data_IF_465367668614
#
_entry.id   IF_465367668614
#
_cell.length_a   1.000
_cell.length_b   1.000
_cell.length_c   1.000
_cell.angle_alpha   90.00
_cell.angle_beta   90.00
_cell.angle_gamma   90.00
#
_symmetry.space_group_name_H-M   'P 1'
#
loop_
_entity.id
_entity.type
_entity.pdbx_description
1 polymer ?
#
# COMPACT_ATOMS: atom_id res chain seq x y z
N UNK A 1 -14.94 12.60 -66.72
CA UNK A 1 -13.63 12.29 -66.21
C UNK A 1 -13.01 13.55 -65.42
N UNK A 2 -13.37 13.85 -64.48
CA UNK A 2 -12.86 15.07 -63.67
C UNK A 2 -12.27 14.11 -61.92
N UNK A 3 -11.14 14.96 -62.36
CA UNK A 3 -9.72 14.36 -61.13
C UNK A 3 -10.12 15.02 -59.81
N UNK A 4 -10.57 14.46 -59.04
CA UNK A 4 -10.37 14.89 -57.20
C UNK A 4 -8.99 15.01 -57.23
N UNK A 5 -8.56 16.19 -56.69
CA UNK A 5 -6.90 16.21 -55.99
C UNK A 5 -7.08 16.01 -54.66
N UNK A 6 -6.18 15.44 -54.14
CA UNK A 6 -6.43 14.54 -52.37
C UNK A 6 -5.69 16.28 -51.59
N UNK A 7 -6.79 16.51 -50.62
CA UNK A 7 -6.01 17.24 -49.66
C UNK A 7 -5.22 17.32 -49.29
N UNK A 8 -4.06 18.25 -48.99
CA UNK A 8 -2.96 18.57 -48.51
C UNK A 8 -3.30 18.08 -46.77
N UNK A 9 -2.78 17.44 -45.80
CA UNK A 9 -2.56 17.30 -44.70
C UNK A 9 -1.83 18.40 -43.82
N UNK A 10 -2.35 19.52 -43.32
CA UNK A 10 -1.88 20.20 -42.43
C UNK A 10 -1.58 19.86 -41.16
N UNK A 11 0.03 19.71 -41.00
CA UNK A 11 0.43 19.32 -40.43
C UNK A 11 0.45 20.35 -39.14
N UNK A 12 -0.03 19.95 -37.93
CA UNK A 12 -0.39 20.80 -36.70
C UNK A 12 1.28 21.61 -36.58
N UNK A 13 1.41 22.70 -35.51
CA UNK A 13 2.51 22.79 -35.24
C UNK A 13 3.07 22.25 -33.87
N UNK A 14 4.24 22.02 -33.90
CA UNK A 14 4.58 20.86 -32.49
C UNK A 14 4.86 21.97 -31.67
N UNK A 15 4.09 21.31 -30.44
CA UNK A 15 4.18 22.34 -29.04
C UNK A 15 5.70 23.24 -28.96
N UNK A 16 5.53 24.15 -27.97
CA UNK A 16 6.74 24.93 -27.41
C UNK A 16 7.22 23.34 -26.30
N UNK A 17 8.94 23.90 -26.56
CA UNK A 17 9.78 22.72 -25.67
C UNK A 17 9.62 22.87 -24.24
N UNK A 18 9.27 21.85 -23.39
CA UNK A 18 8.89 22.31 -22.20
C UNK A 18 9.86 23.00 -21.57
N UNK A 19 10.00 23.70 -20.15
CA UNK A 19 10.77 24.48 -19.67
C UNK A 19 11.72 22.99 -18.72
N UNK A 20 12.80 23.45 -18.64
CA UNK A 20 13.76 22.44 -18.26
C UNK A 20 13.43 22.18 -16.48
N UNK A 21 12.97 20.90 -15.81
CA UNK A 21 12.82 20.74 -15.24
C UNK A 21 14.00 21.18 -14.14
N UNK A 22 13.04 22.29 -13.32
CA UNK A 22 14.39 22.56 -12.21
C UNK A 22 14.96 21.68 -11.33
N UNK A 23 16.27 21.27 -11.40
CA UNK A 23 17.30 20.55 -10.72
C UNK A 23 16.62 21.02 -9.58
N UNK A 24 16.11 20.37 -8.47
CA UNK A 24 16.31 20.74 -6.60
C UNK A 24 17.26 20.45 -6.53
N UNK A 25 18.98 21.01 -6.82
CA UNK A 25 20.28 21.06 -5.46
C UNK A 25 20.06 21.84 -4.62
N UNK A 26 19.59 21.07 -3.48
CA UNK A 26 19.92 21.42 -1.93
C UNK A 26 19.42 20.23 -1.16
N UNK A 27 20.39 19.64 -1.03
CA UNK A 27 20.70 18.44 0.72
C UNK A 27 20.11 16.77 -0.03
N UNK A 28 21.12 16.45 0.20
CA UNK A 28 20.17 14.55 0.02
C UNK A 28 19.92 13.63 1.56
N UNK A 29 18.66 14.83 2.14
CA UNK A 29 18.25 14.03 3.40
C UNK A 29 17.21 12.89 2.49
N UNK A 30 17.26 12.15 2.37
CA UNK A 30 15.92 11.08 1.79
C UNK A 30 14.95 10.94 3.37
N UNK A 31 14.43 12.08 2.88
CA UNK A 31 12.96 11.38 4.17
C UNK A 31 12.02 10.84 3.65
N UNK A 32 11.71 9.67 4.73
CA UNK A 32 10.58 8.82 3.99
C UNK A 32 9.24 10.19 4.18
N UNK A 33 8.61 9.68 3.11
CA UNK A 33 7.41 11.42 2.71
C UNK A 33 6.29 11.07 3.42
N UNK A 34 6.33 11.33 4.58
CA UNK A 34 5.08 11.90 5.84
C UNK A 34 4.97 12.94 5.13
N UNK A 35 3.43 13.33 4.57
CA UNK A 35 2.98 14.49 4.18
C UNK A 35 1.73 14.98 5.16
N UNK A 36 1.93 16.03 5.64
CA UNK A 36 0.37 16.59 5.40
C UNK A 36 -0.47 17.08 4.76
N UNK A 37 -1.55 16.72 4.32
CA UNK A 37 -2.93 16.97 3.79
C UNK A 37 -3.61 17.59 3.95
N UNK A 38 -3.75 18.92 3.60
CA UNK A 38 -5.25 20.16 4.52
C UNK A 38 -4.53 19.87 5.81
N UNK A 39 -3.74 20.38 6.48
CA UNK A 39 -3.65 20.49 7.96
C UNK A 39 -3.70 19.39 8.64
N UNK A 40 -3.98 18.38 7.94
CA UNK A 40 -3.89 16.66 9.02
C UNK A 40 -2.54 16.10 8.52
N UNK A 41 -1.98 15.81 9.82
CA UNK A 41 -0.46 14.92 9.65
C UNK A 41 -0.88 13.92 10.05
N UNK A 42 -0.21 12.48 9.56
CA UNK A 42 0.33 11.47 10.04
C UNK A 42 0.28 11.67 11.47
N UNK A 43 -0.05 9.93 12.14
CA UNK A 43 0.35 9.71 13.45
C UNK A 43 0.95 8.64 13.33
N UNK A 44 2.09 8.50 13.81
CA UNK A 44 3.07 7.30 13.79
C UNK A 44 4.02 7.36 14.88
N UNK A 45 3.56 6.22 15.37
CA UNK A 45 4.21 5.79 17.16
C UNK A 45 5.69 5.99 16.39
N UNK A 46 6.58 6.13 17.38
CA UNK A 46 8.15 6.18 17.11
C UNK A 46 9.03 4.74 17.11
N UNK A 47 8.16 3.70 17.62
CA UNK A 47 8.43 1.97 17.22
C UNK A 47 7.99 1.78 15.73
N UNK A 48 7.68 2.68 14.94
CA UNK A 48 7.43 2.47 13.47
C UNK A 48 8.29 2.49 12.50
N UNK A 49 8.56 1.45 11.60
CA UNK A 49 9.76 1.67 10.65
C UNK A 49 8.74 2.13 9.46
N UNK A 50 9.15 3.20 8.82
CA UNK A 50 8.68 3.69 7.75
C UNK A 50 9.94 3.92 6.28
N UNK A 51 10.18 3.05 5.73
CA UNK A 51 11.57 2.86 4.42
C UNK A 51 11.51 4.14 4.00
N UNK A 52 12.71 5.06 3.47
CA UNK A 52 12.83 6.05 3.43
C UNK A 52 12.27 6.60 1.71
N UNK A 53 11.62 5.44 1.07
CA UNK A 53 10.74 5.88 -0.27
C UNK A 53 8.81 5.46 0.15
N UNK A 54 8.96 5.29 1.39
CA UNK A 54 7.31 4.94 1.63
C UNK A 54 7.27 6.14 2.06
N UNK A 55 5.98 6.42 1.44
CA UNK A 55 4.36 7.29 1.49
C UNK A 55 3.68 7.11 2.28
N UNK A 56 3.45 8.20 3.41
CA UNK A 56 2.09 8.37 3.83
C UNK A 56 1.79 9.44 4.22
N UNK A 57 0.10 9.71 3.77
CA UNK A 57 -0.30 11.05 3.54
C UNK A 57 -1.67 11.12 3.93
N UNK A 58 -1.82 12.40 4.86
CA UNK A 58 -2.91 12.81 5.30
C UNK A 58 -3.70 12.33 6.52
N UNK A 59 -4.80 12.17 6.59
CA UNK A 59 -5.61 11.22 8.14
C UNK A 59 -5.02 9.61 7.86
N UNK A 60 -3.44 9.44 8.32
CA UNK A 60 -3.83 8.11 8.80
C UNK A 60 -3.05 8.18 9.95
N UNK A 61 -3.45 7.03 10.86
CA UNK A 61 -2.84 6.62 11.94
C UNK A 61 -2.49 4.77 12.16
N UNK A 62 -1.20 5.13 12.19
CA UNK A 62 -0.98 3.44 12.48
C UNK A 62 -0.44 3.39 14.07
N UNK A 63 -0.83 2.01 14.41
CA UNK A 63 -0.51 1.26 15.79
C UNK A 63 1.46 0.93 15.89
N UNK A 64 1.52 0.61 17.13
CA UNK A 64 2.89 0.33 17.84
C UNK A 64 3.70 -1.05 16.51
N UNK A 65 4.59 -0.81 16.57
CA UNK A 65 5.64 -1.21 15.59
C UNK A 65 5.05 -1.96 14.04
N UNK A 66 4.32 -1.11 13.64
CA UNK A 66 4.10 -1.09 12.26
C UNK A 66 5.45 -1.12 11.41
N UNK A 67 5.30 -1.58 10.04
CA UNK A 67 6.43 -1.53 9.37
C UNK A 67 5.74 -1.22 7.95
N UNK A 68 6.05 -0.03 7.13
CA UNK A 68 5.98 0.21 5.66
C UNK A 68 7.30 0.21 4.71
N UNK A 69 7.18 -0.54 4.03
CA UNK A 69 8.37 -0.85 2.97
C UNK A 69 8.60 -0.46 1.69
N UNK A 70 9.14 -0.52 1.40
CA UNK A 70 9.70 0.04 -0.09
C UNK A 70 8.68 0.50 -0.79
N UNK A 71 8.75 1.45 -1.50
CA UNK A 71 7.82 2.54 -2.29
C UNK A 71 6.25 2.32 -2.28
N UNK A 72 5.63 1.95 -1.10
CA UNK A 72 4.26 1.42 -0.43
C UNK A 72 3.84 2.94 -0.31
N UNK A 73 2.66 2.94 -0.40
CA UNK A 73 2.31 4.18 -0.44
C UNK A 73 0.95 3.98 0.28
N UNK A 74 0.65 4.59 1.15
CA UNK A 74 -0.91 5.35 2.17
C UNK A 74 -1.26 6.09 2.11
N UNK A 75 -2.24 6.47 1.61
CA UNK A 75 -3.22 7.78 0.83
C UNK A 75 -4.28 8.31 1.91
N UNK A 76 -4.57 8.85 2.57
CA UNK A 76 -5.50 9.36 4.19
C UNK A 76 -6.06 10.54 3.23
N UNK A 77 -6.24 10.80 2.02
CA UNK A 77 -6.75 12.54 1.86
C UNK A 77 -8.47 12.42 1.79
N UNK A 78 -8.76 12.07 1.61
CA UNK A 78 -10.57 12.02 1.35
C UNK A 78 -11.26 11.14 2.27
N UNK A 79 -10.55 10.40 2.83
CA UNK A 79 -11.29 9.86 4.09
C UNK A 79 -9.86 9.43 5.04
N UNK A 80 -10.34 8.71 6.25
CA UNK A 80 -9.11 8.01 7.12
C UNK A 80 -8.72 6.66 6.99
N UNK A 81 -7.61 6.27 7.11
CA UNK A 81 -7.03 5.47 7.40
C UNK A 81 -6.87 4.54 8.58
N UNK A 82 -6.85 3.62 9.03
CA UNK A 82 -6.54 3.46 10.60
C UNK A 82 -6.16 2.06 10.59
N UNK A 83 -4.71 1.88 11.04
CA UNK A 83 -3.85 0.21 11.10
C UNK A 83 -3.59 0.13 12.13
N UNK A 84 -4.01 -1.30 12.75
CA UNK A 84 -3.67 -1.53 14.39
C UNK A 84 -2.22 -2.08 14.36
N UNK A 85 -1.85 -2.68 15.79
CA UNK A 85 -0.56 -3.01 15.71
C UNK A 85 0.18 -4.21 15.24
N UNK A 86 1.30 -3.94 15.28
CA UNK A 86 2.27 -4.96 14.48
C UNK A 86 2.03 -5.39 13.17
N UNK A 87 1.49 -4.92 12.11
CA UNK A 87 0.95 -4.72 10.62
C UNK A 87 1.79 -4.10 9.79
N UNK A 88 2.10 -5.19 8.84
CA UNK A 88 3.38 -4.79 7.79
C UNK A 88 2.70 -4.12 6.53
N UNK A 89 3.06 -3.55 5.80
CA UNK A 89 2.51 -3.44 4.74
C UNK A 89 3.88 -2.87 3.49
N UNK A 90 4.17 -4.25 2.90
CA UNK A 90 5.42 -4.49 2.15
C UNK A 90 5.38 -3.59 0.55
N UNK A 91 6.00 -3.97 0.16
CA UNK A 91 7.34 -2.84 -1.04
C UNK A 91 5.94 -3.00 -2.01
N UNK A 92 5.64 -1.79 -2.47
CA UNK A 92 4.69 -1.40 -3.46
C UNK A 92 3.32 -1.23 -3.59
N UNK A 93 3.03 -1.48 -2.10
CA UNK A 93 1.41 -1.52 -2.14
C UNK A 93 0.80 -0.13 -2.05
N UNK A 94 -0.67 -0.08 -2.71
CA UNK A 94 -1.73 1.03 -2.73
C UNK A 94 -2.29 0.96 -1.77
N UNK A 95 -2.69 1.66 -0.61
CA UNK A 95 -3.62 1.95 0.22
C UNK A 95 -4.50 2.92 0.25
N UNK A 96 -5.98 3.00 -0.17
CA UNK A 96 -6.38 4.35 -0.50
C UNK A 96 -8.26 3.98 0.22
N UNK A 97 -8.75 5.21 -0.13
CA UNK A 97 -9.77 5.22 0.28
C UNK A 97 -10.91 6.18 -0.44
N UNK A 98 -12.54 5.95 -0.38
CA UNK A 98 -12.99 6.55 -0.87
C UNK A 98 -14.05 7.87 -0.40
N UNK A 99 -14.19 8.77 -0.87
CA UNK A 99 -14.22 10.03 -0.45
C UNK A 99 -15.60 10.17 0.00
N UNK A 100 -15.33 10.16 1.79
CA UNK A 100 -16.48 10.30 2.61
C UNK A 100 -17.33 9.13 2.41
N UNK A 101 -17.00 7.97 1.81
CA UNK A 101 -17.82 6.81 1.93
C UNK A 101 -17.33 6.00 2.92
N UNK A 102 -15.78 5.05 2.17
CA UNK A 102 -14.94 4.13 3.06
C UNK A 102 -13.74 3.90 3.15
N UNK A 103 -13.51 4.12 4.60
CA UNK A 103 -12.19 4.22 4.84
C UNK A 103 -12.13 2.93 5.16
N UNK A 104 -10.45 3.03 5.00
CA UNK A 104 -9.78 1.78 5.07
C UNK A 104 -9.43 1.23 6.89
N UNK A 105 -9.59 0.40 6.94
CA UNK A 105 -9.76 0.07 8.46
C UNK A 105 -9.06 -1.53 8.25
N UNK A 106 -7.43 -1.28 9.47
CA UNK A 106 -6.67 -2.76 9.20
C UNK A 106 -6.41 -3.18 10.38
N UNK A 107 -6.75 -4.25 11.12
CA UNK A 107 -6.08 -4.70 12.49
C UNK A 107 -5.21 -5.01 12.52
N UNK A 108 -4.75 -5.23 13.83
CA UNK A 108 -3.39 -5.86 14.37
C UNK A 108 -2.82 -7.05 13.76
N UNK A 109 -1.59 -7.28 13.61
CA UNK A 109 -0.96 -8.61 13.18
C UNK A 109 -1.71 -8.66 11.65
N UNK A 110 -1.79 -7.98 11.14
CA UNK A 110 -2.13 -8.51 9.47
C UNK A 110 -0.52 -7.68 8.38
N UNK A 111 -0.66 -8.88 8.25
CA UNK A 111 0.32 -8.71 7.25
C UNK A 111 0.17 -9.02 5.24
N UNK A 112 0.45 -7.54 5.10
CA UNK A 112 0.27 -7.19 3.57
C UNK A 112 0.89 -7.36 2.77
N UNK A 113 1.03 -8.63 1.55
CA UNK A 113 2.21 -8.65 0.96
C UNK A 113 2.15 -7.39 0.09
N UNK A 114 3.34 -8.20 -0.94
CA UNK A 114 4.33 -7.02 -1.74
C UNK A 114 3.02 -6.97 -2.90
N UNK A 115 2.59 -5.51 -3.35
CA UNK A 115 2.02 -5.43 -4.67
C UNK A 115 0.68 -5.45 -4.38
N UNK A 116 0.21 -5.36 -3.31
CA UNK A 116 -1.30 -5.40 -2.67
C UNK A 116 -1.90 -4.23 -2.43
N UNK A 117 -3.15 -3.90 -3.39
CA UNK A 117 -3.94 -2.70 -3.42
C UNK A 117 -5.49 -3.01 -2.45
N UNK A 118 -5.40 -2.22 -1.39
CA UNK A 118 -6.50 -2.23 -0.51
C UNK A 118 -7.37 -0.69 -0.95
N UNK A 119 -8.24 -0.61 -1.17
CA UNK A 119 -9.26 0.61 -1.40
C UNK A 119 -10.75 0.25 -0.78
N UNK A 120 -10.68 1.23 0.63
CA UNK A 120 -12.16 1.59 1.23
C UNK A 120 -12.49 0.34 1.90
N UNK A 121 -11.80 -0.72 2.71
CA UNK A 121 -12.21 -1.93 2.69
C UNK A 121 -11.83 -2.47 4.11
N UNK A 122 -12.15 -2.74 5.30
CA UNK A 122 -11.87 -3.51 6.48
C UNK A 122 -11.27 -4.81 6.47
N UNK A 123 -10.05 -4.78 7.12
CA UNK A 123 -9.36 -5.76 7.03
C UNK A 123 -9.22 -6.26 8.68
N UNK A 124 -9.81 -7.45 9.50
CA UNK A 124 -9.94 -7.82 10.65
C UNK A 124 -8.46 -7.87 11.03
N UNK A 125 -8.21 -8.42 12.41
CA UNK A 125 -7.14 -8.77 13.18
C UNK A 125 -6.51 -10.26 12.19
N UNK A 126 -5.14 -10.14 12.66
CA UNK A 126 -4.64 -11.47 11.96
C UNK A 126 -4.79 -12.35 10.67
N UNK A 127 -4.45 -11.47 9.49
CA UNK A 127 -5.36 -11.71 8.44
C UNK A 127 -3.70 -11.76 7.06
N UNK A 128 -3.59 -12.92 6.84
CA UNK A 128 -2.59 -12.62 5.85
C UNK A 128 -3.03 -12.20 4.33
N UNK A 129 -3.13 -11.28 3.69
CA UNK A 129 -3.32 -11.27 2.43
C UNK A 129 -2.16 -11.19 1.21
N UNK A 130 -1.76 -11.84 0.24
CA UNK A 130 -1.22 -12.54 -0.51
C UNK A 130 -0.95 -11.50 -1.65
N UNK A 131 0.40 -11.33 -2.07
CA UNK A 131 0.82 -10.60 -2.49
C UNK A 131 0.40 -10.08 -4.29
N UNK A 132 0.16 -9.08 -4.46
CA UNK A 132 -0.77 -8.66 -6.11
C UNK A 132 -2.28 -8.93 -5.78
N UNK A 133 -2.94 -9.30 -4.46
CA UNK A 133 -4.28 -9.40 -3.97
C UNK A 133 -5.10 -7.85 -4.08
N UNK A 134 -5.88 -7.49 -4.73
CA UNK A 134 -7.01 -6.23 -4.65
C UNK A 134 -8.22 -6.61 -4.04
N UNK A 135 -8.16 -5.28 -3.20
CA UNK A 135 -9.63 -5.73 -1.64
C UNK A 135 -10.07 -4.19 -1.89
N UNK A 136 -11.88 -4.24 -2.87
CA UNK A 136 -12.46 -2.95 -3.58
C UNK A 136 -13.32 -3.04 -1.67
N UNK A 137 -13.89 -1.84 -2.35
CA UNK A 137 -14.54 -0.61 -1.50
C UNK A 137 -15.70 -1.59 -0.43
N UNK A 138 -15.85 -1.41 0.40
CA UNK A 138 -16.86 -1.78 1.79
C UNK A 138 -16.70 -3.09 1.87
N UNK A 139 -15.51 -3.99 1.02
CA UNK A 139 -15.30 -5.13 1.71
C UNK A 139 -14.69 -6.03 2.95
N UNK A 140 -15.37 -6.77 3.70
CA UNK A 140 -14.83 -6.82 4.86
C UNK A 140 -13.84 -8.10 4.85
N UNK A 141 -12.86 -8.26 5.74
CA UNK A 141 -12.13 -9.77 5.69
C UNK A 141 -12.17 -9.95 7.04
N UNK A 142 -12.81 -11.05 8.21
CA UNK A 142 -12.95 -11.69 8.82
C UNK A 142 -11.30 -12.89 9.23
N UNK A 143 -11.27 -12.28 10.57
CA UNK A 143 -9.93 -12.49 11.08
C UNK A 143 -9.44 -14.13 11.00
N UNK A 144 -8.23 -14.18 11.10
CA UNK A 144 -7.61 -15.24 11.15
C UNK A 144 -7.67 -15.95 9.74
N UNK A 145 -7.88 -14.74 8.65
CA UNK A 145 -8.09 -15.65 7.35
C UNK A 145 -6.98 -15.42 6.14
N UNK A 146 -6.76 -16.23 5.33
CA UNK A 146 -6.01 -15.76 4.23
C UNK A 146 -6.51 -15.74 2.83
N UNK A 147 -5.84 -14.31 2.03
CA UNK A 147 -6.28 -14.09 1.05
C UNK A 147 -5.25 -14.19 -0.15
N UNK A 148 -5.32 -15.35 -0.96
CA UNK A 148 -4.35 -15.89 -1.58
C UNK A 148 -3.56 -14.88 -2.70
N UNK A 149 -2.48 -14.78 -3.10
CA UNK A 149 -1.90 -14.41 -4.60
C UNK A 149 -2.68 -13.79 -5.19
N UNK A 150 -2.72 -12.55 -5.99
CA UNK A 150 -3.05 -11.71 -7.30
C UNK A 150 -5.06 -12.13 -7.00
N UNK A 151 -5.40 -12.26 -5.88
CA UNK A 151 -6.90 -12.44 -5.52
C UNK A 151 -7.57 -11.42 -5.45
N UNK A 152 -8.82 -11.62 -6.38
CA UNK A 152 -9.82 -10.11 -6.44
C UNK A 152 -11.00 -10.36 -5.56
N UNK A 153 -10.66 -9.57 -4.74
CA UNK A 153 -12.31 -9.14 -3.48
C UNK A 153 -12.99 -8.27 -3.64
N UNK A 154 -14.18 -8.52 -4.88
CA UNK A 154 -14.96 -7.25 -5.27
C UNK A 154 -16.06 -6.50 -3.82
N UNK A 155 -16.49 -5.50 -4.47
CA UNK A 155 -16.71 -4.34 -3.64
C UNK A 155 -18.22 -5.14 -2.67
N UNK A 156 -17.73 -4.73 -1.36
CA UNK A 156 -19.71 -5.40 -0.61
C UNK A 156 -19.17 -6.61 -0.12
N UNK A 157 -17.51 -7.07 -0.60
CA UNK A 157 -17.88 -8.38 -0.23
C UNK A 157 -17.52 -9.03 1.34
N UNK A 158 -18.57 -9.84 1.88
CA UNK A 158 -17.84 -10.61 3.70
C UNK A 158 -17.48 -11.62 3.61
N UNK A 159 -16.40 -11.69 4.02
CA UNK A 159 -15.72 -12.75 4.18
C UNK A 159 -15.62 -13.22 5.67
N UNK A 160 -16.38 -14.71 6.44
CA UNK A 160 -16.52 -14.62 8.07
C UNK A 160 -14.87 -15.17 8.50
N UNK A 161 -14.76 -15.06 9.31
CA UNK A 161 -13.24 -15.13 10.07
C UNK A 161 -12.91 -16.82 9.71
N UNK A 162 -11.52 -17.15 10.09
CA UNK A 162 -11.28 -18.24 9.45
C UNK A 162 -11.47 -18.73 7.91
N UNK A 163 -11.32 -17.89 7.04
CA UNK A 163 -11.47 -18.39 5.64
C UNK A 163 -9.78 -18.25 4.38
N UNK A 164 -9.75 -19.43 3.93
CA UNK A 164 -9.03 -19.00 2.74
C UNK A 164 -9.94 -18.74 1.85
N UNK A 165 -9.57 -17.36 1.12
CA UNK A 165 -9.90 -16.84 -0.32
C UNK A 165 -9.39 -17.03 -1.69
N UNK A 166 -9.20 -17.69 -2.28
CA UNK A 166 -8.81 -17.84 -3.24
C UNK A 166 -9.24 -17.03 -4.79
N UNK A 167 -8.43 -16.51 -6.06
CA UNK A 167 -9.23 -16.36 -7.13
C UNK A 167 -9.72 -15.00 -7.58
N UNK A 168 -9.69 -15.01 -9.06
CA UNK A 168 -10.15 -13.41 -9.95
C UNK A 168 -11.45 -14.25 -10.60
N UNK A 169 -12.51 -13.57 -10.00
CA UNK A 169 -13.11 -12.87 -8.83
C UNK A 169 -12.92 -14.13 -7.88
N UNK A 170 -12.57 -13.60 -6.44
CA UNK A 170 -12.22 -14.63 -4.92
C UNK A 170 -13.63 -15.21 -4.60
N UNK A 171 -12.79 -16.69 -4.49
CA UNK A 171 -14.67 -17.34 -3.65
C UNK A 171 -13.70 -17.80 -2.17
N UNK A 172 -14.41 -18.15 -1.07
CA UNK A 172 -14.00 -19.02 -0.16
C UNK A 172 -13.57 -20.49 -0.31
N UNK A 173 -12.90 -20.75 -0.12
CA UNK A 173 -12.33 -22.15 -0.86
C UNK A 173 -12.38 -22.82 0.43
N UNK A 174 -12.12 -23.14 1.36
CA UNK A 174 -12.15 -23.63 2.81
C UNK A 174 -11.97 -22.74 3.85
N UNK A 175 -12.22 -23.44 5.19
CA UNK A 175 -11.30 -22.51 6.25
C UNK A 175 -10.02 -22.63 6.36
N UNK A 176 -9.70 -21.99 7.30
CA UNK A 176 -7.94 -22.07 7.34
C UNK A 176 -7.22 -23.04 7.99
N UNK A 177 -6.54 -23.59 8.31
CA UNK A 177 -5.28 -24.68 9.49
C UNK A 177 -5.10 -24.08 10.43
N UNK A 178 -4.84 -24.80 11.66
CA UNK A 178 -4.00 -24.40 12.67
C UNK A 178 -2.95 -24.03 12.05
N UNK A 179 -1.98 -24.69 11.49
CA UNK A 179 -0.29 -24.47 10.92
C UNK A 179 -0.53 -23.21 10.26
N UNK A 180 -1.39 -22.85 9.94
CA UNK A 180 -1.69 -21.42 8.67
C UNK A 180 -2.25 -20.58 9.44
N UNK A 181 -2.61 -20.78 10.79
CA UNK A 181 -3.00 -19.65 11.79
C UNK A 181 -1.42 -19.16 12.37
N UNK A 182 -1.04 -20.11 13.05
CA UNK A 182 0.24 -20.07 13.51
C UNK A 182 1.19 -19.52 12.20
N UNK A 183 1.39 -19.72 11.02
CA UNK A 183 2.21 -18.96 10.26
C UNK A 183 1.56 -17.36 9.94
N UNK A 184 0.67 -17.07 10.00
CA UNK A 184 -0.08 -15.64 9.65
C UNK A 184 0.93 -15.08 11.06
N UNK A 185 0.51 -15.77 12.42
CA UNK A 185 1.40 -15.03 13.39
C UNK A 185 2.67 -14.93 13.37
N UNK A 186 3.47 -15.58 12.80
CA UNK A 186 4.95 -16.13 12.71
C UNK A 186 5.19 -14.95 11.97
N UNK A 187 4.57 -14.43 11.01
CA UNK A 187 4.84 -13.90 9.58
C UNK A 187 4.76 -11.98 10.19
N UNK A 188 3.89 -11.83 10.92
CA UNK A 188 3.72 -10.84 11.69
C UNK A 188 4.73 -10.28 12.40
N UNK A 189 5.15 -11.15 13.15
CA UNK A 189 6.39 -11.23 14.14
C UNK A 189 7.43 -11.22 13.48
N UNK A 190 7.79 -11.86 12.32
CA UNK A 190 9.08 -11.56 11.53
C UNK A 190 9.57 -10.65 10.98
N UNK A 191 8.34 -9.76 10.72
CA UNK A 191 8.39 -8.18 9.53
C UNK A 191 8.39 -6.98 11.17
N UNK A 192 8.06 -7.60 12.23
CA UNK A 192 8.43 -6.30 13.35
C UNK A 192 10.15 -6.57 13.58
N UNK A 193 10.58 -8.11 13.75
CA UNK A 193 12.31 -8.40 13.91
C UNK A 193 12.67 -7.70 12.98
N UNK A 194 12.31 -7.81 11.08
CA UNK A 194 12.83 -7.22 10.17
C UNK A 194 13.05 -6.01 10.37
N UNK A 195 12.16 -4.42 10.90
CA UNK A 195 11.75 -3.92 11.02
C UNK A 195 12.87 -3.22 11.82
N UNK A 196 13.42 -3.88 13.35
CA UNK A 196 14.03 -3.22 14.15
C UNK A 196 15.62 -3.71 13.63
N UNK A 197 16.08 -4.46 12.56
CA UNK A 197 17.16 -4.73 12.17
C UNK A 197 17.09 -3.77 11.36
N UNK A 198 16.40 -3.24 10.34
CA UNK A 198 16.89 -1.86 9.77
C UNK A 198 16.65 -0.63 10.40
N UNK A 199 15.97 -0.39 11.28
CA UNK A 199 16.16 1.06 12.31
C UNK A 199 17.90 0.65 12.98
N UNK A 200 18.30 -0.92 13.25
CA UNK A 200 19.52 -0.88 13.89
C UNK A 200 20.32 0.01 13.05
N UNK A 201 20.11 -0.86 11.64
CA UNK A 201 21.37 -0.41 10.74
C UNK A 201 20.72 0.68 9.46
N UNK A 202 21.23 1.80 10.27
CA UNK A 202 20.93 3.31 9.53
C UNK A 202 21.87 2.93 8.26
N UNK A 203 20.86 3.64 6.78
CA UNK A 203 21.62 3.47 5.78
C UNK A 203 22.86 4.33 6.16
N UNK A 204 23.75 3.85 5.44
CA UNK A 204 25.08 4.21 5.07
C UNK A 204 24.55 4.70 3.24
N UNK A 205 24.58 5.90 3.21
CA UNK A 205 25.06 6.10 1.83
C UNK A 205 26.82 6.53 2.15
N UNK A 206 27.53 5.13 1.41
CA UNK A 206 29.03 5.66 0.96
C UNK A 206 28.55 6.76 0.25
N UNK A 207 29.50 8.07 0.16
CA UNK A 207 29.36 8.72 -0.69
C UNK A 207 30.71 8.40 -1.86
N UNK A 208 30.15 8.27 -3.06
CA UNK A 208 30.62 8.15 -4.06
C UNK A 208 31.05 6.94 -4.82
N UNK A 209 29.42 6.52 -5.75
CA UNK A 209 29.90 5.36 -6.78
C UNK A 209 30.24 6.58 -7.97
N UNK A 210 31.21 7.20 -8.34
CA UNK A 210 31.69 7.75 -9.57
C UNK A 210 31.66 6.98 -10.77
N UNK A 211 30.71 6.84 -11.60
CA UNK A 211 31.07 6.30 -13.10
C UNK A 211 32.12 7.13 -14.02
#
# INVERSE_FOLDING_TARGET
MTGLKPAGSRLLPHPPPLPPCRSRADSPTVRCMIRTFQGIKPTIPTSCFIEETGIVIGDVVLGEHCSVWFHAVIRGDVHYIRIGNRTNVQDLCVLHVTHDIHPLIIGSEVTIGHAVILHGCTIKDRVLIGMGAIIMDGAVIGEDSVVGAGALITEQTIVPPNSLILGSPAKITRSVTAEEIAWIKESAENYVKYADLYLASPSKTKPGFQI
#
